data_IF_616614729879
#
_entry.id   IF_616614729879
#
_cell.length_a   1.000
_cell.length_b   1.000
_cell.length_c   1.000
_cell.angle_alpha   90.00
_cell.angle_beta   90.00
_cell.angle_gamma   90.00
#
_symmetry.space_group_name_H-M   'P 1'
#
loop_
_entity.id
_entity.type
_entity.pdbx_description
1 polymer ?
#
# COMPACT_ATOMS: atom_id res chain seq x y z
N UNK A 1 28.07 -17.20 43.04
CA UNK A 1 26.91 -16.25 43.57
C UNK A 1 26.57 -15.84 41.71
N UNK A 2 27.84 -15.47 41.15
CA UNK A 2 27.55 -14.57 39.65
C UNK A 2 26.46 -15.58 38.87
N UNK A 3 26.86 -17.29 38.71
CA UNK A 3 26.30 -17.93 37.85
C UNK A 3 24.91 -17.94 37.93
N UNK A 4 24.27 -17.84 38.70
CA UNK A 4 22.76 -17.64 39.24
C UNK A 4 21.71 -16.54 38.20
N UNK A 5 22.68 -15.27 38.10
CA UNK A 5 22.23 -14.45 37.63
C UNK A 5 22.15 -14.45 35.88
N UNK A 6 23.55 -14.96 35.51
CA UNK A 6 23.62 -14.96 33.93
C UNK A 6 22.60 -16.33 33.68
N UNK A 7 22.32 -17.05 33.80
CA UNK A 7 21.10 -18.29 33.50
C UNK A 7 19.93 -17.29 33.77
N UNK A 8 19.42 -16.23 34.68
CA UNK A 8 18.09 -15.54 34.89
C UNK A 8 18.08 -15.11 33.57
N UNK A 9 19.23 -14.11 33.19
CA UNK A 9 19.12 -13.11 31.96
C UNK A 9 19.17 -13.95 30.89
N UNK A 10 19.63 -15.47 30.71
CA UNK A 10 19.71 -15.96 29.47
C UNK A 10 18.44 -16.26 29.23
N UNK A 11 17.41 -16.87 30.40
CA UNK A 11 16.07 -17.11 30.28
C UNK A 11 14.98 -16.25 29.88
N UNK A 12 15.22 -14.93 30.44
CA UNK A 12 14.57 -13.66 30.20
C UNK A 12 15.22 -13.29 28.89
N UNK A 13 15.99 -13.20 28.27
CA UNK A 13 16.50 -13.05 27.16
C UNK A 13 15.80 -13.78 25.69
N UNK A 14 15.65 -15.28 25.98
CA UNK A 14 15.17 -16.45 25.26
C UNK A 14 13.49 -16.05 25.54
N UNK A 15 12.94 -15.64 26.32
CA UNK A 15 11.64 -15.32 26.48
C UNK A 15 10.70 -14.23 26.18
N UNK A 16 11.94 -13.12 25.82
CA UNK A 16 12.08 -12.22 25.26
C UNK A 16 11.87 -12.24 23.70
N UNK A 17 12.21 -13.16 22.88
CA UNK A 17 12.75 -13.58 21.75
C UNK A 17 11.90 -13.98 20.89
N UNK A 18 11.17 -15.25 22.14
CA UNK A 18 10.12 -16.01 21.93
C UNK A 18 8.82 -15.20 21.74
N UNK A 19 8.45 -13.87 22.46
CA UNK A 19 7.61 -12.96 22.29
C UNK A 19 7.18 -12.35 20.64
N UNK A 20 8.74 -11.72 20.79
CA UNK A 20 9.52 -11.44 19.59
C UNK A 20 8.89 -12.21 18.20
N UNK A 21 9.23 -13.04 18.31
CA UNK A 21 8.96 -14.43 17.27
C UNK A 21 7.45 -14.76 17.55
N UNK A 22 6.64 -14.85 18.01
CA UNK A 22 5.49 -14.54 18.28
C UNK A 22 4.05 -13.83 17.26
N UNK A 23 4.66 -12.36 17.84
CA UNK A 23 4.26 -11.59 17.42
C UNK A 23 4.40 -11.29 15.75
N UNK A 24 5.51 -11.88 15.52
CA UNK A 24 6.02 -11.72 13.94
C UNK A 24 4.80 -12.89 13.54
N UNK A 25 4.89 -14.23 14.03
CA UNK A 25 4.24 -14.94 13.31
C UNK A 25 2.93 -14.98 13.14
N UNK A 26 2.00 -13.88 13.78
CA UNK A 26 0.48 -14.04 14.12
C UNK A 26 0.19 -12.77 13.19
N UNK A 27 1.59 -11.96 12.10
CA UNK A 27 0.83 -11.01 11.48
C UNK A 27 0.43 -11.89 10.44
N UNK A 28 -0.29 -12.42 10.29
CA UNK A 28 -0.85 -12.84 8.94
C UNK A 28 -2.16 -11.96 8.29
N UNK A 29 -1.55 -11.64 7.31
CA UNK A 29 -2.57 -10.74 6.33
C UNK A 29 -3.48 -11.31 5.60
N UNK A 30 -4.68 -10.59 6.04
CA UNK A 30 -5.75 -11.17 6.96
C UNK A 30 -7.11 -11.16 5.61
N UNK A 31 -6.89 -10.07 4.55
CA UNK A 31 -7.52 -10.21 3.68
C UNK A 31 -6.56 -10.10 2.31
N UNK A 32 -7.27 -10.55 1.02
CA UNK A 32 -6.26 -10.39 -0.07
C UNK A 32 -7.41 -9.32 -1.05
N UNK A 33 -7.22 -8.45 -1.25
CA UNK A 33 -8.15 -7.45 -1.73
C UNK A 33 -9.52 -7.46 -1.02
N UNK A 34 -9.07 -6.69 0.56
CA UNK A 34 -10.35 -5.68 1.09
C UNK A 34 -10.93 -4.72 -0.14
N UNK A 35 -12.26 -4.83 -0.10
CA UNK A 35 -13.00 -4.43 -1.52
C UNK A 35 -12.95 -2.23 -1.39
N UNK A 36 -11.53 -2.26 -2.25
CA UNK A 36 -11.40 -1.24 -2.34
C UNK A 36 -11.84 -1.25 -4.08
N UNK A 37 -13.07 -0.06 -4.31
CA UNK A 37 -13.37 -0.14 -5.37
C UNK A 37 -12.45 1.56 -6.16
N UNK A 38 -12.09 1.12 -7.29
CA UNK A 38 -11.54 1.67 -8.19
C UNK A 38 -12.63 2.79 -8.90
N UNK A 39 -12.54 4.15 -8.33
CA UNK A 39 -13.96 5.11 -9.14
C UNK A 39 -13.74 5.33 -10.64
N UNK A 40 -12.53 5.74 -10.91
CA UNK A 40 -12.19 6.66 -11.61
C UNK A 40 -10.76 6.25 -12.26
N UNK A 41 -10.45 6.50 -13.48
CA UNK A 41 -8.63 6.33 -13.32
C UNK A 41 -8.48 7.48 -14.98
N UNK A 42 -7.39 8.45 -14.72
CA UNK A 42 -7.32 8.87 -16.17
C UNK A 42 -5.87 9.63 -15.98
N UNK A 43 -5.21 10.60 -16.83
CA UNK A 43 -4.43 10.93 -17.13
C UNK A 43 -4.35 11.91 -17.23
N UNK A 44 -5.32 12.79 -17.01
CA UNK A 44 -5.29 14.65 -16.84
C UNK A 44 -5.65 14.63 -15.52
N UNK A 45 -5.29 15.48 -14.69
CA UNK A 45 -5.67 16.03 -13.19
C UNK A 45 -7.03 15.96 -13.03
N UNK A 46 -7.73 16.55 -13.57
CA UNK A 46 -9.76 16.64 -14.27
C UNK A 46 -10.55 15.22 -14.13
N UNK A 47 -9.43 14.12 -14.47
CA UNK A 47 -10.23 13.13 -15.05
C UNK A 47 -10.34 12.34 -13.33
N UNK A 48 -9.81 12.50 -12.38
CA UNK A 48 -10.17 11.90 -11.22
C UNK A 48 -10.75 13.09 -10.16
N UNK A 49 -11.95 13.08 -9.42
CA UNK A 49 -12.59 14.03 -8.94
C UNK A 49 -12.66 13.42 -7.26
N UNK A 50 -12.21 14.10 -6.53
CA UNK A 50 -12.18 13.44 -4.77
C UNK A 50 -13.89 13.56 -5.00
N UNK A 51 -14.58 12.40 -5.09
CA UNK A 51 -15.96 12.44 -4.57
C UNK A 51 -16.27 12.06 -2.77
N UNK A 52 -17.54 11.73 -2.24
CA UNK A 52 -17.24 11.96 -1.02
C UNK A 52 -17.09 10.92 -0.94
N UNK A 53 -16.07 10.19 0.17
CA UNK A 53 -15.44 9.02 0.81
C UNK A 53 -14.48 8.36 -0.27
N UNK A 54 -13.81 9.17 -1.18
CA UNK A 54 -12.82 8.61 -2.23
C UNK A 54 -11.88 9.60 -1.79
N UNK A 55 -10.64 8.63 -2.14
CA UNK A 55 -9.12 9.41 -2.01
C UNK A 55 -8.54 9.43 -3.31
N UNK A 56 -7.95 10.23 -3.68
CA UNK A 56 -7.29 10.68 -5.26
C UNK A 56 -5.82 10.09 -4.99
N UNK A 57 -5.13 9.86 -5.63
CA UNK A 57 -3.66 9.49 -5.60
C UNK A 57 -3.42 9.90 -7.19
N UNK A 58 -2.21 10.77 -7.14
CA UNK A 58 -1.57 11.10 -8.34
C UNK A 58 -0.39 10.89 -8.51
N UNK A 59 0.33 9.93 -9.55
CA UNK A 59 1.65 9.86 -10.30
C UNK A 59 2.36 10.97 -10.42
N UNK A 60 2.09 12.40 -10.68
CA UNK A 60 2.65 13.59 -11.04
C UNK A 60 2.87 13.55 -12.48
N UNK A 61 3.75 14.67 -13.10
CA UNK A 61 4.06 15.05 -14.30
C UNK A 61 4.45 13.75 -15.23
N UNK A 62 4.17 13.64 -16.13
CA UNK A 62 4.82 12.28 -16.92
C UNK A 62 4.61 12.67 -18.75
N UNK A 63 5.49 12.58 -19.35
CA UNK A 63 5.82 12.81 -20.71
C UNK A 63 4.92 12.53 -22.21
N UNK A 64 3.91 11.71 -21.43
CA UNK A 64 3.65 10.93 -22.46
C UNK A 64 1.51 10.55 -22.48
N UNK A 65 0.78 10.24 -22.97
CA UNK A 65 -0.91 10.16 -21.82
C UNK A 65 -0.90 7.90 -21.90
N UNK A 66 0.02 7.89 -22.13
CA UNK A 66 0.85 6.39 -21.80
C UNK A 66 0.59 5.48 -20.71
N UNK A 67 0.88 6.22 -19.72
CA UNK A 67 1.52 6.33 -18.57
C UNK A 67 -0.11 6.32 -17.43
N UNK A 68 -0.18 5.40 -16.39
CA UNK A 68 -1.38 4.97 -15.82
C UNK A 68 -1.12 4.77 -14.64
N UNK A 69 -1.95 4.27 -13.27
CA UNK A 69 -1.44 3.90 -12.26
C UNK A 69 -2.49 2.74 -11.94
N UNK A 70 -2.07 1.65 -11.41
CA UNK A 70 -3.00 0.65 -11.01
C UNK A 70 -2.60 -0.26 -10.13
N UNK A 71 -4.26 -0.65 -9.73
CA UNK A 71 -4.26 -1.37 -8.28
C UNK A 71 -3.68 -2.65 -8.24
N UNK A 72 -2.74 -3.02 -7.42
CA UNK A 72 -2.57 -4.06 -7.44
C UNK A 72 -2.71 -5.28 -6.40
N UNK A 73 -2.68 -4.85 -5.33
CA UNK A 73 -3.28 -5.24 -3.92
C UNK A 73 -3.83 -4.30 -3.54
N UNK A 74 -4.72 -4.44 -1.71
CA UNK A 74 -4.95 -4.43 -0.71
C UNK A 74 -5.38 -5.74 0.36
N UNK A 75 -4.68 -4.82 1.22
CA UNK A 75 -4.56 -5.80 2.58
C UNK A 75 -4.36 -5.31 3.79
N UNK A 76 -4.80 -6.21 4.80
CA UNK A 76 -4.94 -5.96 6.26
C UNK A 76 -3.60 -6.54 7.02
N UNK A 77 -2.58 -5.76 7.38
CA UNK A 77 -2.00 -6.50 8.65
C UNK A 77 -1.80 -5.60 9.47
N UNK A 78 -1.88 -6.29 11.19
CA UNK A 78 -1.98 -5.24 12.37
C UNK A 78 -3.09 -4.06 12.03
N UNK A 79 -2.94 -3.23 12.56
CA UNK A 79 -3.32 -1.81 12.77
C UNK A 79 -3.32 -1.00 11.52
N UNK A 80 -2.62 -1.70 10.35
CA UNK A 80 -2.20 -1.22 9.20
C UNK A 80 -2.88 -1.75 8.03
N UNK A 81 -3.70 -0.72 7.06
CA UNK A 81 -4.52 -1.13 5.92
C UNK A 81 -3.85 -0.83 4.39
N UNK A 82 -3.07 -1.52 4.24
CA UNK A 82 -2.16 -0.99 2.78
C UNK A 82 -2.99 -1.28 1.70
N UNK A 83 -2.27 0.24 0.68
CA UNK A 83 -2.89 0.01 -0.60
C UNK A 83 -1.69 -0.48 -1.38
N UNK A 84 -1.42 -0.99 -2.55
CA UNK A 84 -0.15 -1.07 -3.17
C UNK A 84 -0.67 -0.61 -4.53
N UNK A 85 0.07 0.46 -4.86
CA UNK A 85 -0.11 0.90 -6.84
C UNK A 85 1.12 0.58 -7.17
N UNK A 86 0.67 0.52 -8.56
CA UNK A 86 1.55 0.31 -9.51
C UNK A 86 2.27 1.29 -10.89
N UNK A 87 3.02 2.14 -10.78
CA UNK A 87 3.35 3.03 -12.09
C UNK A 87 3.34 1.88 -13.05
N UNK A 88 2.36 2.13 -14.37
CA UNK A 88 1.82 1.63 -15.78
C UNK A 88 2.89 2.37 -16.60
N UNK A 89 3.73 2.01 -17.50
CA UNK A 89 4.67 2.30 -18.38
C UNK A 89 3.68 2.27 -19.87
N UNK A 90 3.39 3.30 -20.75
CA UNK A 90 2.96 2.52 -21.86
C UNK A 90 4.18 1.94 -22.81
N UNK A 91 3.85 1.07 -23.44
CA UNK A 91 4.71 0.20 -24.16
C UNK A 91 5.20 0.65 -25.17
N UNK A 92 6.43 0.02 -26.01
CA UNK A 92 7.61 0.75 -27.11
C UNK A 92 6.57 0.73 -28.33
N UNK A 93 5.65 0.07 -28.26
CA UNK A 93 5.05 0.09 -29.56
C UNK A 93 3.72 0.75 -29.52
N UNK A 94 2.62 0.88 -28.33
CA UNK A 94 1.76 1.65 -28.28
C UNK A 94 1.83 3.16 -28.77
N UNK A 95 0.45 3.15 -29.62
CA UNK A 95 0.51 5.07 -30.43
C UNK A 95 0.22 6.06 -29.22
N UNK A 96 1.27 6.59 -28.48
CA UNK A 96 0.95 7.85 -27.13
C UNK A 96 0.87 9.10 -27.51
N UNK A 97 -0.05 9.99 -27.44
CA UNK A 97 0.05 11.54 -27.56
C UNK A 97 1.54 11.84 -26.64
N UNK A 98 2.44 13.00 -26.79
CA UNK A 98 3.64 13.26 -26.26
C UNK A 98 2.90 14.54 -25.85
N UNK A 99 2.63 14.95 -24.72
CA UNK A 99 1.73 15.65 -24.12
C UNK A 99 2.06 15.69 -22.60
N UNK A 100 2.45 16.73 -21.59
CA UNK A 100 2.86 16.18 -20.25
C UNK A 100 1.19 16.20 -19.61
N UNK A 101 1.11 14.96 -18.78
CA UNK A 101 0.39 14.30 -18.29
C UNK A 101 0.41 14.07 -16.89
N UNK A 102 -0.77 14.17 -15.83
CA UNK A 102 -0.74 13.92 -14.78
C UNK A 102 -1.76 12.88 -14.37
N UNK A 103 -1.30 11.33 -14.62
CA UNK A 103 -2.24 10.34 -14.18
C UNK A 103 -2.24 10.60 -12.70
N UNK A 104 -3.72 9.53 -12.66
CA UNK A 104 -4.47 9.43 -11.89
C UNK A 104 -5.54 8.77 -10.94
N UNK A 105 -5.65 8.05 -9.91
CA UNK A 105 -6.39 7.32 -10.05
C UNK A 105 -7.44 7.24 -8.67
N UNK A 106 -8.78 7.39 -8.38
CA UNK A 106 -9.55 7.41 -7.64
C UNK A 106 -9.59 6.32 -6.82
N UNK A 107 -9.59 5.75 -5.75
CA UNK A 107 -10.04 5.04 -4.79
C UNK A 107 -11.09 5.16 -3.50
N UNK A 108 -12.08 4.29 -3.75
CA UNK A 108 -13.45 4.27 -2.18
C UNK A 108 -12.46 3.33 -1.61
N UNK A 109 -12.62 3.73 -0.60
CA UNK A 109 -11.94 2.96 0.65
C UNK A 109 -12.64 2.56 1.62
N UNK A 110 -12.60 1.45 1.65
CA UNK A 110 -13.79 0.87 2.99
C UNK A 110 -13.88 1.72 4.05
N UNK A 111 -14.58 2.21 4.97
CA UNK A 111 -14.58 2.58 6.51
C UNK A 111 -13.68 1.55 7.39
N UNK A 112 -13.03 2.36 7.50
CA UNK A 112 -11.69 0.95 8.29
C UNK A 112 -11.42 2.02 9.67
N UNK A 113 -11.28 1.60 11.07
CA UNK A 113 -10.38 2.51 11.91
C UNK A 113 -9.25 1.87 11.78
N UNK A 114 -8.28 1.21 10.91
CA UNK A 114 -7.01 1.25 10.70
C UNK A 114 -5.99 2.15 10.02
N UNK A 115 -4.88 2.47 10.50
CA UNK A 115 -4.09 3.52 9.63
C UNK A 115 -3.88 3.01 8.59
N UNK A 116 -4.30 4.44 7.32
CA UNK A 116 -3.95 3.73 5.82
C UNK A 116 -2.49 3.63 5.62
N UNK A 117 -1.75 3.15 5.00
CA UNK A 117 -0.26 3.27 4.21
C UNK A 117 -0.59 3.37 2.09
N UNK A 118 -0.14 3.92 1.95
CA UNK A 118 0.08 3.79 0.00
C UNK A 118 1.35 3.21 -0.32
N UNK A 119 1.49 2.59 -0.73
CA UNK A 119 2.62 1.96 -1.36
C UNK A 119 2.91 1.96 -3.07
N UNK A 120 4.06 1.87 -3.58
CA UNK A 120 4.50 1.94 -4.49
C UNK A 120 5.52 0.60 -4.87
N UNK A 121 5.07 -0.21 -6.03
CA UNK A 121 5.52 -1.24 -6.23
C UNK A 121 6.88 -1.33 -7.24
#
# INVERSE_FOLDING_TARGET
>A
MQFKYLIIIFILAISCLFFLVYDLSNSIRTDKTSEILIVSKGWNINDCKKGNGTTVIYLGERPTSGYSIDLIESYTVNNQFYIILKEKEPKLMDQTLQVITNPCIELKIPETKKTLEIRWE
#
